data_IF_703488060843
#
_entry.id   IF_703488060843
#
_cell.length_a   1.000
_cell.length_b   1.000
_cell.length_c   1.000
_cell.angle_alpha   90.00
_cell.angle_beta   90.00
_cell.angle_gamma   90.00
#
_symmetry.space_group_name_H-M   'P 1'
#
loop_
_entity.id
_entity.type
_entity.pdbx_description
1 polymer ?
#
# COMPACT_ATOMS: atom_id res chain seq x y z
N UNK A 1 9.41 13.60 -2.42
CA UNK A 1 9.04 13.85 -0.90
C UNK A 1 9.14 15.17 -0.25
N UNK A 2 10.75 15.59 0.57
CA UNK A 2 10.76 16.14 1.26
C UNK A 2 10.96 17.25 0.99
N UNK A 3 11.25 17.27 -0.92
CA UNK A 3 11.10 19.30 -1.56
C UNK A 3 9.95 19.69 -1.44
N UNK A 4 8.78 18.53 -1.94
CA UNK A 4 7.49 19.01 -2.33
C UNK A 4 6.74 19.47 -1.23
N UNK A 5 6.90 18.55 0.12
CA UNK A 5 6.52 19.47 1.35
C UNK A 5 6.83 20.85 1.75
N UNK A 6 8.09 20.71 1.82
CA UNK A 6 9.17 22.50 1.70
C UNK A 6 8.52 23.14 1.22
N UNK A 7 8.37 22.91 -0.04
CA UNK A 7 7.40 23.74 -1.26
C UNK A 7 6.21 23.95 -0.55
N UNK A 8 5.48 23.56 0.55
CA UNK A 8 4.33 23.79 0.89
C UNK A 8 2.90 22.70 0.22
N UNK A 9 3.05 22.00 -0.73
CA UNK A 9 2.32 21.13 -1.13
C UNK A 9 2.27 19.74 -0.77
N UNK A 10 1.33 18.97 -1.35
CA UNK A 10 0.95 17.51 -0.89
C UNK A 10 1.62 16.81 -1.79
N UNK A 11 1.95 15.34 -1.03
CA UNK A 11 2.19 13.78 -2.07
C UNK A 11 1.37 13.15 -1.68
N UNK A 12 1.08 12.65 -2.81
CA UNK A 12 0.41 11.00 -2.68
C UNK A 12 1.17 9.99 -2.81
N UNK A 13 1.30 8.60 -1.97
CA UNK A 13 2.00 8.16 -1.90
C UNK A 13 0.90 6.75 -2.02
N UNK A 14 1.02 6.13 -3.44
CA UNK A 14 0.06 5.33 -3.75
C UNK A 14 0.53 3.99 -3.66
N UNK A 15 -0.25 2.93 -3.67
CA UNK A 15 -0.26 1.69 -3.40
C UNK A 15 -0.54 0.75 -4.15
N UNK A 16 -0.75 0.10 -4.82
CA UNK A 16 -1.31 -0.76 -6.36
C UNK A 16 -2.04 -2.03 -5.41
N UNK A 17 -2.00 -2.23 -4.53
CA UNK A 17 -3.33 -2.67 -3.65
C UNK A 17 -3.15 -2.74 -2.20
N UNK A 18 -4.46 -2.86 -2.09
CA UNK A 18 -5.16 -2.95 -0.51
C UNK A 18 -4.84 -3.91 -0.03
N UNK A 19 -4.14 -3.99 0.64
CA UNK A 19 -3.10 -5.07 1.38
C UNK A 19 -2.38 -5.50 0.53
N UNK A 20 -0.76 -6.09 0.63
CA UNK A 20 -0.99 -7.38 0.02
C UNK A 20 -0.98 -8.01 0.88
N UNK A 21 -1.97 -9.31 0.12
CA UNK A 21 -2.22 -10.60 0.93
C UNK A 21 -1.22 -11.23 1.70
N UNK A 22 -1.41 -11.01 2.94
CA UNK A 22 0.09 -11.06 3.97
C UNK A 22 0.58 -12.15 3.80
N UNK A 23 1.56 -12.49 3.25
CA UNK A 23 2.60 -13.51 3.39
C UNK A 23 3.14 -13.63 4.67
N UNK A 24 3.58 -14.83 4.91
CA UNK A 24 4.33 -15.14 6.60
C UNK A 24 5.58 -15.11 6.50
N UNK A 25 6.54 -14.08 6.94
CA UNK A 25 7.86 -14.10 6.73
C UNK A 25 9.01 -14.60 8.50
N UNK A 26 10.05 -15.33 8.22
CA UNK A 26 10.04 -15.61 9.29
C UNK A 26 11.64 -13.86 9.62
N UNK A 27 11.03 -13.31 10.92
CA UNK A 27 12.15 -12.13 10.78
C UNK A 27 13.34 -12.77 11.44
N UNK A 28 14.13 -13.42 12.40
CA UNK A 28 15.46 -14.12 12.01
C UNK A 28 16.13 -14.73 10.84
N UNK A 29 15.19 -15.37 10.08
CA UNK A 29 16.37 -15.93 8.48
C UNK A 29 15.50 -15.77 7.38
N UNK A 30 14.63 -14.72 7.09
CA UNK A 30 13.87 -14.23 6.14
C UNK A 30 13.22 -15.49 4.64
N UNK A 31 12.86 -16.68 5.94
CA UNK A 31 12.19 -17.20 4.93
C UNK A 31 10.52 -17.03 4.82
N UNK A 32 10.09 -16.97 3.42
CA UNK A 32 8.43 -16.48 3.36
C UNK A 32 7.62 -17.85 2.76
N UNK A 33 6.55 -17.93 3.39
CA UNK A 33 5.78 -18.61 2.91
C UNK A 33 5.30 -18.94 1.56
N UNK A 34 5.73 -20.33 0.72
CA UNK A 34 5.63 -20.68 -0.85
C UNK A 34 4.70 -21.99 -0.19
N UNK A 35 4.01 -21.60 -1.57
CA UNK A 35 2.48 -22.97 -2.12
C UNK A 35 3.43 -24.16 -2.36
N UNK A 36 3.37 -25.30 -1.62
CA UNK A 36 4.10 -26.28 -1.85
C UNK A 36 3.44 -27.29 -3.21
N UNK A 37 1.76 -26.92 -3.56
CA UNK A 37 1.76 -27.30 -4.98
C UNK A 37 1.73 -26.28 -6.40
N UNK A 38 2.06 -25.03 -6.11
CA UNK A 38 2.64 -23.97 -7.18
C UNK A 38 3.65 -23.23 -7.26
N UNK A 39 4.41 -22.55 -7.77
CA UNK A 39 5.23 -21.51 -7.17
C UNK A 39 4.79 -19.97 -6.66
N UNK A 40 3.61 -19.79 -6.47
CA UNK A 40 2.98 -18.89 -5.74
C UNK A 40 3.34 -18.77 -4.17
N UNK A 41 3.44 -17.40 -3.45
CA UNK A 41 3.27 -17.53 -2.14
C UNK A 41 2.06 -17.81 -1.53
N UNK A 42 1.66 -17.97 -0.04
CA UNK A 42 0.69 -17.78 0.81
C UNK A 42 0.43 -16.37 1.11
N UNK A 43 -0.90 -16.62 1.47
CA UNK A 43 -1.48 -15.26 1.95
C UNK A 43 -1.69 -16.29 3.45
N UNK A 44 -1.50 -15.10 4.53
CA UNK A 44 -1.94 -15.47 5.93
C UNK A 44 -3.51 -14.59 6.42
N UNK A 45 -4.23 -15.68 6.60
CA UNK A 45 -5.87 -15.69 7.17
C UNK A 45 -6.25 -15.72 8.48
N UNK A 46 -5.81 -13.97 9.20
CA UNK A 46 -5.36 -14.04 10.81
C UNK A 46 -6.46 -14.44 11.48
N UNK A 47 -7.70 -14.10 10.77
CA UNK A 47 -9.23 -14.60 11.56
C UNK A 47 -9.20 -16.43 11.05
N UNK A 48 -9.13 -16.99 10.62
CA UNK A 48 -8.93 -18.19 10.30
C UNK A 48 -8.01 -18.67 10.79
N UNK A 49 -6.60 -18.61 10.83
CA UNK A 49 -4.94 -18.91 11.28
C UNK A 49 -4.51 -19.61 10.50
N UNK A 50 -4.94 -19.38 9.20
CA UNK A 50 -4.44 -20.20 7.98
C UNK A 50 -3.64 -19.42 7.08
N UNK A 51 -2.73 -20.28 6.25
CA UNK A 51 -2.03 -19.82 5.19
C UNK A 51 -2.70 -20.57 4.05
N UNK A 52 -3.39 -19.59 2.45
CA UNK A 52 -3.74 -20.24 1.76
C UNK A 52 -3.06 -19.52 0.40
N UNK A 53 -3.34 -20.45 -0.64
CA UNK A 53 -2.83 -20.22 -2.05
C UNK A 53 -3.92 -19.64 -2.82
N UNK A 54 -3.86 -18.54 -3.28
CA UNK A 54 -5.40 -18.21 -4.13
C UNK A 54 -4.91 -18.43 -5.16
N UNK A 55 -3.69 -18.97 -5.89
CA UNK A 55 -3.36 -19.81 -7.05
C UNK A 55 -4.16 -21.31 -7.56
N UNK A 56 -3.78 -22.06 -6.32
CA UNK A 56 -4.04 -23.26 -6.79
C UNK A 56 -4.97 -23.43 -5.81
N UNK A 57 -5.56 -23.03 -4.85
CA UNK A 57 -6.81 -23.01 -3.54
C UNK A 57 -6.09 -23.87 -2.25
N UNK A 58 -4.65 -24.00 -2.47
CA UNK A 58 -4.26 -24.74 -1.38
C UNK A 58 -4.07 -24.08 -0.04
N UNK A 59 -4.28 -25.07 0.80
CA UNK A 59 -4.64 -24.52 2.42
C UNK A 59 -3.36 -25.10 3.49
N UNK A 60 -2.67 -24.61 4.38
CA UNK A 60 -2.27 -24.92 5.50
C UNK A 60 -2.80 -23.96 6.34
N UNK A 61 -2.32 -24.77 7.93
CA UNK A 61 -1.92 -23.93 9.03
C UNK A 61 -0.97 -22.73 9.52
N UNK A 62 -0.89 -21.63 10.32
CA UNK A 62 -0.16 -20.59 10.42
C UNK A 62 1.07 -21.80 11.24
N UNK A 63 2.31 -22.05 10.67
CA UNK A 63 3.18 -22.57 11.59
C UNK A 63 3.74 -21.89 12.68
N UNK A 64 3.88 -22.42 14.18
CA UNK A 64 4.27 -22.36 15.26
C UNK A 64 5.74 -21.32 14.98
N UNK A 65 6.19 -22.48 15.01
CA UNK A 65 8.01 -22.41 14.06
C UNK A 65 8.40 -21.89 12.78
N UNK A 66 9.26 -21.43 12.92
CA UNK A 66 9.71 -21.34 11.33
C UNK A 66 10.66 -22.44 10.97
N UNK A 67 10.02 -23.40 9.70
CA UNK A 67 10.37 -24.11 8.86
C UNK A 67 11.50 -24.50 8.80
N UNK A 68 12.40 -23.38 8.26
CA UNK A 68 13.54 -22.72 8.13
C UNK A 68 14.64 -22.80 9.12
N UNK A 69 14.39 -22.56 10.38
CA UNK A 69 15.21 -21.74 11.41
C UNK A 69 15.19 -22.35 12.73
N UNK A 70 13.53 -22.67 13.17
CA UNK A 70 13.26 -23.30 14.74
C UNK A 70 12.60 -21.88 15.15
N UNK A 71 13.42 -21.18 14.78
CA UNK A 71 12.77 -19.48 15.58
C UNK A 71 11.02 -19.47 15.58
N UNK A 72 10.47 -18.38 16.91
CA UNK A 72 9.37 -18.12 16.60
C UNK A 72 8.47 -16.66 16.32
N UNK A 73 9.46 -16.05 15.71
CA UNK A 73 9.30 -14.72 15.60
C UNK A 73 8.27 -14.75 13.99
N UNK A 74 7.74 -15.41 13.45
CA UNK A 74 7.04 -15.02 12.26
C UNK A 74 5.73 -13.83 12.37
N UNK A 75 5.68 -12.92 11.42
CA UNK A 75 5.53 -12.39 11.13
C UNK A 75 4.65 -12.22 9.75
N UNK A 76 3.12 -12.07 9.40
CA UNK A 76 2.60 -11.64 8.73
C UNK A 76 3.24 -9.92 7.82
N UNK A 77 3.87 -10.32 6.30
CA UNK A 77 4.23 -9.08 5.70
C UNK A 77 3.64 -8.79 4.76
N UNK A 78 2.56 -7.73 4.66
CA UNK A 78 1.28 -7.38 3.57
C UNK A 78 0.87 -6.12 4.12
N UNK A 79 0.81 -5.43 5.36
CA UNK A 79 0.29 -4.18 5.55
C UNK A 79 0.71 -3.17 4.27
N UNK A 80 0.62 -2.99 3.37
CA UNK A 80 1.43 -1.98 2.26
C UNK A 80 1.28 -0.47 2.78
N UNK A 81 -0.11 -0.10 2.97
CA UNK A 81 -0.60 1.35 3.51
C UNK A 81 -0.75 1.52 4.78
N UNK A 82 -0.35 0.38 5.98
CA UNK A 82 0.08 0.94 7.18
C UNK A 82 1.83 0.94 7.24
N UNK A 83 2.60 -0.25 6.70
CA UNK A 83 3.62 0.13 6.92
C UNK A 83 4.39 1.50 6.20
N UNK A 84 3.86 1.97 5.28
CA UNK A 84 3.77 2.84 4.55
C UNK A 84 4.23 4.35 5.66
N UNK A 85 2.51 4.25 6.22
CA UNK A 85 1.81 5.18 7.10
C UNK A 85 3.20 5.88 8.35
N UNK A 86 3.45 4.55 9.27
CA UNK A 86 4.47 4.09 10.12
C UNK A 86 5.64 4.46 9.84
N UNK A 87 6.39 4.42 8.73
CA UNK A 87 7.62 4.54 7.95
C UNK A 87 7.60 6.35 7.46
N UNK A 88 6.73 6.59 7.09
CA UNK A 88 6.55 8.26 6.28
C UNK A 88 6.70 8.67 7.67
N UNK A 89 5.72 8.40 8.67
CA UNK A 89 5.95 9.21 9.96
C UNK A 89 7.27 9.20 10.58
N UNK A 90 7.73 8.27 10.37
CA UNK A 90 9.14 8.42 11.11
C UNK A 90 10.12 9.02 10.46
N UNK A 91 10.01 9.50 9.30
CA UNK A 91 10.89 9.96 8.37
C UNK A 91 10.50 11.41 8.01
N UNK A 92 9.19 12.18 8.04
CA UNK A 92 8.56 13.11 8.06
C UNK A 92 7.86 13.38 9.53
N UNK A 93 8.60 13.18 10.72
CA UNK A 93 7.89 13.86 11.88
C UNK A 93 7.19 15.36 11.59
N UNK A 94 7.61 16.26 11.23
CA UNK A 94 7.02 17.76 10.86
C UNK A 94 5.46 17.66 10.00
N UNK A 95 5.72 16.59 9.20
CA UNK A 95 4.05 16.45 8.31
C UNK A 95 3.41 15.38 8.54
N UNK A 96 1.68 15.71 8.63
CA UNK A 96 0.88 14.44 8.56
C UNK A 96 0.80 13.71 7.97
N UNK A 97 0.82 12.72 7.85
CA UNK A 97 0.83 11.24 7.24
C UNK A 97 -0.79 10.71 7.53
N UNK A 98 -1.52 10.83 6.16
CA UNK A 98 -3.03 10.64 6.44
C UNK A 98 -3.48 9.32 5.51
N UNK A 99 -3.68 7.87 6.38
CA UNK A 99 -4.15 6.93 5.26
C UNK A 99 -5.66 7.26 5.04
N UNK A 100 -5.62 6.58 3.43
CA UNK A 100 -7.06 6.62 3.03
C UNK A 100 -7.09 5.22 2.39
N UNK A 101 -7.68 4.24 3.36
CA UNK A 101 -8.19 2.83 2.96
C UNK A 101 -9.71 2.87 3.66
N UNK A 102 -10.25 1.62 3.12
CA UNK A 102 -11.64 1.08 3.82
C UNK A 102 -11.54 0.87 4.85
N UNK A 103 -10.44 0.56 5.72
CA UNK A 103 -10.28 -0.13 6.75
C UNK A 103 -10.69 1.60 7.70
N UNK A 104 -9.25 2.80 7.55
CA UNK A 104 -9.53 4.32 8.13
C UNK A 104 -10.80 4.87 7.95
N UNK A 105 -11.49 4.85 6.59
CA UNK A 105 -12.62 5.00 6.21
C UNK A 105 -13.70 4.24 6.60
N UNK A 106 -13.85 3.13 7.54
CA UNK A 106 -15.26 2.57 7.67
C UNK A 106 -15.76 3.35 8.67
N UNK A 107 -15.37 4.30 9.49
CA UNK A 107 -16.65 5.07 10.63
C UNK A 107 -17.79 5.99 9.32
N UNK A 108 -18.73 6.45 9.75
CA UNK A 108 -19.59 7.09 9.39
C UNK A 108 -19.00 8.50 9.97
N UNK A 109 -18.77 9.27 8.66
CA UNK A 109 -17.96 10.81 8.79
C UNK A 109 -16.84 10.87 8.50
N UNK A 110 -16.28 9.74 9.03
CA UNK A 110 -14.35 9.55 8.78
C UNK A 110 -14.27 10.62 7.49
N UNK A 111 -14.47 9.57 6.32
CA UNK A 111 -14.37 9.90 4.50
C UNK A 111 -14.09 11.31 4.73
N UNK A 112 -15.38 11.99 5.10
CA UNK A 112 -15.60 13.26 4.92
C UNK A 112 -14.66 14.73 5.55
N UNK A 113 -14.60 14.01 6.95
CA UNK A 113 -13.65 14.56 7.47
C UNK A 113 -11.90 14.92 7.41
N UNK A 114 -11.58 13.48 6.50
CA UNK A 114 -10.33 13.50 5.85
C UNK A 114 -10.46 14.03 4.77
N UNK A 115 -11.36 14.45 3.96
CA UNK A 115 -11.50 15.09 2.78
C UNK A 115 -11.75 16.42 2.96
N UNK A 116 -12.20 16.92 4.08
CA UNK A 116 -11.94 18.88 4.13
C UNK A 116 -10.67 18.94 4.77
N UNK A 117 -9.86 18.07 5.61
CA UNK A 117 -8.72 18.14 6.03
C UNK A 117 -7.45 18.02 4.86
N UNK A 118 -7.57 17.50 3.64
CA UNK A 118 -6.99 17.15 2.43
C UNK A 118 -7.41 18.99 1.50
N UNK A 119 -8.21 19.38 1.98
CA UNK A 119 -8.89 20.06 1.20
C UNK A 119 -8.49 21.43 1.24
N UNK A 120 -8.37 21.79 2.91
CA UNK A 120 -7.80 22.85 3.68
C UNK A 120 -6.03 23.34 2.69
N UNK A 121 -5.57 22.02 2.17
CA UNK A 121 -4.13 22.37 0.92
C UNK A 121 -2.79 22.34 1.51
N UNK A 122 -3.00 22.39 3.14
CA UNK A 122 -1.80 22.35 3.71
C UNK A 122 -1.12 20.83 3.82
N UNK A 123 0.38 21.03 3.72
CA UNK A 123 1.30 19.70 3.39
C UNK A 123 1.19 18.69 4.19
N UNK A 124 1.03 17.73 3.27
CA UNK A 124 0.73 16.62 4.24
C UNK A 124 1.18 15.78 3.11
N UNK A 125 1.36 14.03 3.77
CA UNK A 125 1.38 12.87 2.71
C UNK A 125 -0.21 11.87 3.12
N UNK A 126 -0.03 12.21 1.61
CA UNK A 126 -1.59 10.68 1.44
C UNK A 126 -0.46 9.68 1.47
N UNK A 127 -1.37 8.71 2.09
CA UNK A 127 -1.15 7.58 1.53
C UNK A 127 -2.51 6.85 1.67
N UNK A 128 -2.57 5.83 0.25
CA UNK A 128 -3.36 4.91 0.06
C UNK A 128 -3.01 4.09 -1.43
N UNK A 129 -4.61 3.95 -1.71
CA UNK A 129 -4.95 2.86 -2.77
C UNK A 129 -6.06 3.84 -4.06
N UNK A 130 -6.10 2.67 -4.62
CA UNK A 130 -7.84 2.98 -5.58
C UNK A 130 -8.56 3.75 -5.05
N UNK A 131 -8.92 4.06 -3.77
CA UNK A 131 -9.67 4.44 -3.60
C UNK A 131 -9.17 6.34 -3.50
N UNK A 132 -8.16 6.79 -3.30
CA UNK A 132 -7.45 7.56 -3.54
C UNK A 132 -7.67 8.81 -5.26
N UNK A 133 -7.54 7.36 -5.80
CA UNK A 133 -7.28 7.47 -7.60
C UNK A 133 -8.60 7.60 -7.80
N UNK A 134 -10.22 7.73 -7.38
CA UNK A 134 -11.51 8.10 -7.93
C UNK A 134 -12.18 8.73 -6.99
N UNK A 135 -12.69 10.14 -8.02
CA UNK A 135 -14.17 10.36 -7.50
C UNK A 135 -13.48 11.96 -6.93
N UNK A 136 -12.28 12.01 -6.67
CA UNK A 136 -12.23 13.43 -5.20
C UNK A 136 -10.83 13.77 -5.92
N UNK A 137 -11.37 14.89 -6.47
CA UNK A 137 -10.04 16.13 -6.39
C UNK A 137 -8.72 16.83 -4.99
N UNK A 138 -7.52 16.67 -5.80
CA UNK A 138 -6.75 16.85 -4.46
C UNK A 138 -5.93 18.27 -5.00
N UNK A 139 -6.38 19.37 -4.98
CA UNK A 139 -5.64 20.99 -5.54
C UNK A 139 -4.11 20.86 -5.53
N UNK A 140 -3.74 20.63 -4.55
CA UNK A 140 -2.29 20.67 -4.12
C UNK A 140 -1.69 19.45 -4.29
N UNK A 141 -1.94 18.53 -4.37
CA UNK A 141 -1.20 17.38 -4.76
C UNK A 141 -0.76 17.47 -6.23
N UNK A 142 0.94 17.56 -5.92
CA UNK A 142 1.82 18.17 -7.19
C UNK A 142 3.06 16.88 -7.37
N UNK A 143 3.27 16.16 -6.14
CA UNK A 143 4.07 14.73 -6.34
C UNK A 143 2.59 13.40 -6.15
N UNK A 144 2.57 12.24 -6.87
CA UNK A 144 2.73 11.32 -6.55
C UNK A 144 3.74 10.31 -6.19
N UNK A 145 4.10 9.15 -5.79
CA UNK A 145 5.18 8.09 -5.28
C UNK A 145 3.74 6.52 -5.61
N UNK A 146 4.50 5.81 -6.61
CA UNK A 146 3.89 4.66 -6.73
C UNK A 146 4.85 3.56 -5.99
N UNK A 147 4.60 3.00 -5.06
CA UNK A 147 5.44 1.86 -4.03
C UNK A 147 5.27 0.81 -4.94
N UNK A 148 6.11 -0.25 -5.38
CA UNK A 148 6.30 -1.43 -5.59
C UNK A 148 5.86 -1.48 -6.78
N UNK A 149 6.31 -0.48 -7.75
CA UNK A 149 5.81 -0.70 -9.17
C UNK A 149 6.27 -1.88 -9.93
N UNK A 150 7.46 -2.58 -9.42
CA UNK A 150 7.94 -3.64 -9.74
C UNK A 150 6.86 -4.93 -10.10
N UNK A 151 6.33 -5.23 -8.51
CA UNK A 151 5.35 -6.05 -8.10
C UNK A 151 4.64 -6.32 -9.14
N UNK A 152 3.65 -4.66 -9.65
CA UNK A 152 2.92 -4.86 -10.55
C UNK A 152 2.98 -4.98 -11.88
N UNK A 153 4.10 -4.94 -12.38
CA UNK A 153 4.96 -5.05 -13.67
C UNK A 153 4.92 -6.63 -14.15
N UNK A 154 6.00 -7.35 -12.84
CA UNK A 154 6.29 -8.27 -13.09
C UNK A 154 5.37 -9.75 -12.08
N UNK A 155 3.95 -9.18 -11.81
CA UNK A 155 3.81 -10.29 -11.40
C UNK A 155 2.77 -11.16 -12.44
N UNK A 156 2.64 -12.38 -11.72
CA UNK A 156 2.29 -13.66 -12.79
C UNK A 156 0.96 -13.64 -13.49
N UNK A 157 0.66 -12.62 -13.32
CA UNK A 157 -0.35 -12.44 -14.51
C UNK A 157 -0.35 -11.57 -15.61
N UNK A 158 -0.89 -12.02 -16.78
CA UNK A 158 -0.39 -11.68 -17.96
C UNK A 158 -0.65 -10.55 -18.40
N UNK A 159 -1.91 -9.95 -17.55
CA UNK A 159 -2.09 -8.21 -17.53
C UNK A 159 -1.84 -7.68 -16.92
N UNK A 160 -0.44 -8.05 -16.14
CA UNK A 160 0.63 -7.69 -15.12
C UNK A 160 0.86 -5.67 -15.40
N UNK A 161 0.97 -5.71 -16.63
CA UNK A 161 2.12 -4.16 -17.33
C UNK A 161 0.82 -3.47 -17.83
N UNK A 162 -0.53 -3.94 -18.47
CA UNK A 162 -1.91 -3.33 -18.91
C UNK A 162 -1.95 -2.58 -17.87
N UNK A 163 -2.09 -3.55 -16.48
CA UNK A 163 -2.99 -2.73 -15.66
C UNK A 163 -2.20 -2.33 -14.53
N UNK A 164 -0.98 -2.44 -14.99
CA UNK A 164 -0.33 -1.52 -14.31
C UNK A 164 0.22 0.04 -15.41
N UNK A 165 0.11 -0.49 -16.04
CA UNK A 165 -0.16 1.19 -17.24
C UNK A 165 -1.35 2.10 -16.81
N UNK A 166 -2.34 1.05 -17.22
CA UNK A 166 -3.66 1.90 -16.60
C UNK A 166 -3.76 2.46 -15.38
N UNK A 167 -3.11 2.22 -14.48
CA UNK A 167 -2.87 2.95 -12.62
C UNK A 167 -2.01 3.65 -12.40
N UNK A 168 -0.72 3.74 -13.33
CA UNK A 168 -0.07 4.85 -13.80
C UNK A 168 -0.82 6.13 -14.25
N UNK A 169 -1.41 5.49 -15.13
CA UNK A 169 -2.01 6.84 -16.45
C UNK A 169 -3.23 7.66 -15.06
N UNK A 170 -3.61 6.79 -13.90
CA UNK A 170 -4.88 6.91 -13.27
C UNK A 170 -4.38 7.89 -12.47
N UNK A 171 -3.01 7.24 -11.48
CA UNK A 171 -2.84 8.35 -10.82
C UNK A 171 -1.86 9.45 -11.16
N UNK A 172 -1.58 9.56 -12.10
CA UNK A 172 -0.68 10.57 -12.71
C UNK A 172 -1.95 11.73 -12.83
N UNK A 173 -2.57 11.39 -13.70
CA UNK A 173 -3.86 12.16 -13.95
C UNK A 173 -4.23 12.95 -12.81
N UNK A 174 -3.79 12.83 -11.16
CA UNK A 174 -4.11 13.11 -10.16
C UNK A 174 -3.65 14.60 -9.79
N UNK A 175 -1.69 13.93 -10.32
CA UNK A 175 -0.74 15.20 -9.73
C UNK A 175 -1.33 16.23 -10.88
N UNK A 176 -0.62 17.61 -10.48
CA UNK A 176 -0.63 18.73 -11.38
C UNK A 176 -1.74 18.87 -11.91
N UNK A 177 -3.42 19.05 -11.36
CA UNK A 177 -4.34 18.99 -11.77
C UNK A 177 -4.96 20.86 -11.59
N UNK A 178 -4.46 21.48 -11.39
CA UNK A 178 -3.85 22.72 -10.70
C UNK A 178 -2.87 23.72 -11.54
N UNK A 179 -2.50 24.73 -11.31
CA UNK A 179 -1.50 25.78 -12.21
C UNK A 179 -0.41 25.14 -11.75
N UNK A 180 -0.16 23.95 -10.81
CA UNK A 180 1.58 23.63 -9.98
C UNK A 180 1.96 22.24 -11.25
N UNK A 181 2.92 22.46 -11.46
CA UNK A 181 2.94 21.14 -12.66
C UNK A 181 2.95 19.36 -11.62
N UNK A 182 2.64 18.67 -12.23
CA UNK A 182 2.40 17.56 -11.47
C UNK A 182 3.59 16.64 -11.97
N UNK A 183 4.21 15.78 -10.45
CA UNK A 183 5.17 14.95 -11.13
C UNK A 183 5.09 13.30 -10.44
N UNK A 184 5.45 13.01 -10.63
CA UNK A 184 5.12 11.11 -10.59
C UNK A 184 6.70 10.35 -10.66
#
# INVERSE_FOLDING_TARGET
>A
IGQTLAAGQQVLVFLNRRGFAPTLLCHDCGWMSGCQRCDARMTVHQRSGELRCHHCGYVERVPRQCPSCGKVDLRPVGAGTERAEERLAILFPDYPVLRVDRDSTSRKDAMNQLFTTIQRGQPCILVGTQMLAKGHHFPRVTLVSILDADGGLFSGDFRASERMAQLIVQVAGRAGRAEEPGKV
#
